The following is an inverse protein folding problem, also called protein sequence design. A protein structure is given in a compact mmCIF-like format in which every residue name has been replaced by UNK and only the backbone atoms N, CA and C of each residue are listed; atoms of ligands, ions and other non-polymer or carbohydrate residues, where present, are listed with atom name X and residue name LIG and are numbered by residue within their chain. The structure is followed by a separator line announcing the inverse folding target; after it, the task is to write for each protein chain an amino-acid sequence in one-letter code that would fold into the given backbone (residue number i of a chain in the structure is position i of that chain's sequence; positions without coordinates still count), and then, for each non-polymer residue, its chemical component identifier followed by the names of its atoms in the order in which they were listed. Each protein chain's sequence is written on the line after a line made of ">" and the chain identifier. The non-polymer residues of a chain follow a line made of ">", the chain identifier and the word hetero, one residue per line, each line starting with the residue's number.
data_IF_986011235950
#
_entry.id   IF_986011235950
#
_cell.length_a   1.000
_cell.length_b   1.000
_cell.length_c   1.000
_cell.angle_alpha   90.00
_cell.angle_beta   90.00
_cell.angle_gamma   90.00
#
_symmetry.space_group_name_H-M   'P 1'
#
loop_
_entity.id
_entity.type
_entity.pdbx_description
1 polymer ?
#
# COMPACT_ATOMS: atom_id res chain seq x y z
N UNK A 1 -48.44 -4.73 11.08
CA UNK A 1 -49.48 -3.95 10.56
C UNK A 1 -48.78 -4.85 8.93
N UNK A 2 -49.59 -4.00 7.47
CA UNK A 2 -48.74 -4.33 6.43
C UNK A 2 -48.28 -2.71 6.12
N UNK A 3 -46.57 -3.34 5.78
CA UNK A 3 -45.31 -2.20 5.64
C UNK A 3 -45.42 -1.71 4.24
N UNK A 4 -45.82 -0.28 4.34
CA UNK A 4 -46.03 0.30 2.87
C UNK A 4 -43.96 0.90 2.35
N UNK A 5 -44.63 0.72 1.05
CA UNK A 5 -43.39 1.23 -0.05
C UNK A 5 -42.70 2.18 0.47
N UNK A 6 -43.27 3.59 1.11
CA UNK A 6 -43.37 4.88 1.02
C UNK A 6 -42.17 4.41 2.81
N UNK A 7 -42.64 3.59 3.49
CA UNK A 7 -42.00 3.68 5.34
C UNK A 7 -40.88 2.58 4.52
N UNK A 8 -40.30 1.58 3.78
CA UNK A 8 -39.33 0.78 3.73
C UNK A 8 -38.38 1.81 2.71
N UNK A 9 -39.08 2.73 1.91
CA UNK A 9 -38.38 4.18 1.04
C UNK A 9 -37.25 5.05 2.30
N UNK A 10 -38.24 5.56 2.92
CA UNK A 10 -37.79 5.97 4.74
C UNK A 10 -36.75 5.82 5.13
N UNK A 11 -37.14 4.19 5.95
CA UNK A 11 -35.87 3.50 6.10
C UNK A 11 -34.75 3.35 5.73
N UNK A 12 -34.81 3.22 4.12
CA UNK A 12 -33.56 3.10 3.53
C UNK A 12 -33.16 4.41 3.12
N UNK A 13 -33.91 5.21 3.00
CA UNK A 13 -32.78 6.90 3.02
C UNK A 13 -31.94 7.22 4.55
N UNK A 14 -32.61 7.11 5.58
CA UNK A 14 -32.06 7.13 6.71
C UNK A 14 -31.24 6.00 6.83
N UNK A 15 -31.08 4.58 6.96
CA UNK A 15 -29.95 3.49 7.14
C UNK A 15 -28.69 2.95 5.48
N UNK A 16 -29.07 3.06 4.36
CA UNK A 16 -28.80 3.16 3.66
C UNK A 16 -28.80 1.28 3.51
N UNK A 17 -29.43 1.03 4.24
CA UNK A 17 -29.59 -0.81 3.80
C UNK A 17 -30.14 -1.39 2.62
N UNK A 18 -29.96 -2.10 2.26
CA UNK A 18 -30.96 -3.00 1.15
C UNK A 18 -32.61 -3.38 1.42
N UNK A 19 -33.27 -2.95 0.77
CA UNK A 19 -35.02 -2.60 0.28
C UNK A 19 -35.42 -4.15 1.40
N UNK A 20 -34.97 -5.25 1.54
CA UNK A 20 -35.53 -6.38 1.86
C UNK A 20 -35.13 -6.36 3.48
N UNK A 21 -33.87 -5.97 3.97
CA UNK A 21 -33.23 -5.79 4.93
C UNK A 21 -34.30 -4.88 5.89
N UNK A 22 -34.51 -3.14 5.22
CA UNK A 22 -35.87 -2.21 5.55
C UNK A 22 -36.95 -2.83 5.61
N UNK A 23 -37.50 -3.95 4.89
CA UNK A 23 -38.68 -4.39 4.85
C UNK A 23 -39.12 -5.04 6.11
N UNK A 24 -38.08 -6.18 6.19
CA UNK A 24 -37.60 -7.28 7.30
C UNK A 24 -37.84 -6.36 8.56
N UNK A 25 -36.82 -5.52 8.72
CA UNK A 25 -36.61 -4.86 9.67
C UNK A 25 -37.91 -4.11 10.62
N UNK A 26 -38.78 -3.14 9.59
CA UNK A 26 -39.86 -2.60 9.82
C UNK A 26 -41.35 -3.78 9.82
N UNK A 27 -41.31 -4.63 9.66
CA UNK A 27 -42.02 -5.93 9.69
C UNK A 27 -41.84 -6.11 11.39
N UNK A 28 -40.55 -6.27 11.68
CA UNK A 28 -40.03 -6.69 13.11
C UNK A 28 -40.40 -5.65 14.14
N UNK A 29 -40.31 -5.02 13.64
CA UNK A 29 -40.77 -3.49 14.97
C UNK A 29 -41.82 -2.81 14.26
N UNK A 30 -43.33 -3.44 14.11
CA UNK A 30 -44.57 -2.87 13.86
C UNK A 30 -44.83 -2.10 12.87
N UNK A 31 -43.80 -1.49 12.30
CA UNK A 31 -43.53 -0.15 11.50
C UNK A 31 -43.32 1.05 11.70
N UNK A 32 -41.97 0.86 13.57
CA UNK A 32 -41.68 1.73 13.92
C UNK A 32 -40.44 2.29 13.02
N UNK A 33 -40.16 3.45 12.80
CA UNK A 33 -38.98 3.62 11.87
C UNK A 33 -37.71 3.23 12.93
N UNK A 34 -37.77 4.13 13.90
CA UNK A 34 -36.33 3.84 14.89
C UNK A 34 -36.26 2.54 15.54
N UNK A 35 -37.30 2.01 15.78
CA UNK A 35 -37.21 0.09 16.18
C UNK A 35 -36.33 -0.54 15.04
N UNK A 36 -37.33 -0.18 13.99
CA UNK A 36 -36.18 -1.05 12.72
C UNK A 36 -34.98 -0.10 12.38
N UNK A 37 -34.27 0.77 12.91
CA UNK A 37 -33.04 1.43 12.62
C UNK A 37 -31.96 0.64 13.30
N UNK A 38 -32.79 0.29 14.61
CA UNK A 38 -32.22 -0.57 15.89
C UNK A 38 -31.80 -1.75 15.17
N UNK A 39 -32.78 -2.20 14.61
CA UNK A 39 -32.47 -3.90 13.98
C UNK A 39 -31.68 -4.05 13.03
N UNK A 40 -31.51 -3.17 11.63
CA UNK A 40 -30.53 -3.00 11.02
C UNK A 40 -29.29 -2.71 11.32
N UNK A 41 -29.10 -1.73 12.85
CA UNK A 41 -27.85 -1.42 13.14
C UNK A 41 -27.59 -2.76 14.02
N UNK A 42 -28.27 -4.08 14.75
CA UNK A 42 -27.80 -4.98 15.10
C UNK A 42 -27.36 -5.83 14.15
N UNK A 43 -28.08 -6.02 13.29
CA UNK A 43 -27.99 -6.53 11.83
C UNK A 43 -26.39 -6.87 11.25
N UNK A 44 -25.50 -5.11 11.25
CA UNK A 44 -24.62 -4.40 11.16
C UNK A 44 -23.45 -4.92 11.98
N UNK A 45 -24.33 -5.02 13.16
CA UNK A 45 -22.81 -5.63 14.49
C UNK A 45 -22.41 -7.05 14.25
N UNK A 46 -23.41 -7.83 13.77
CA UNK A 46 -23.84 -9.34 14.09
C UNK A 46 -23.29 -9.75 12.53
N UNK A 47 -23.06 -9.19 11.21
CA UNK A 47 -22.20 -9.25 10.37
C UNK A 47 -21.02 -8.62 10.45
N UNK A 48 -20.06 -7.29 11.12
CA UNK A 48 -18.94 -7.27 11.75
C UNK A 48 -18.19 -8.75 12.57
N UNK A 49 -18.99 -8.85 13.32
CA UNK A 49 -18.60 -9.80 14.24
C UNK A 49 -18.50 -11.25 13.83
N UNK A 50 -19.39 -11.47 12.83
CA UNK A 50 -18.93 -12.79 12.06
C UNK A 50 -17.85 -12.61 10.48
N UNK A 51 -17.49 -11.29 10.78
CA UNK A 51 -16.62 -11.12 9.71
C UNK A 51 -14.50 -10.99 10.13
N UNK A 52 -14.94 -10.51 11.32
CA UNK A 52 -13.52 -9.83 12.26
C UNK A 52 -12.39 -10.90 11.70
N UNK A 53 -12.37 -11.99 11.44
CA UNK A 53 -11.29 -13.03 11.12
C UNK A 53 -10.90 -12.21 9.22
N UNK A 54 -11.85 -12.29 8.78
CA UNK A 54 -11.65 -11.62 7.38
C UNK A 54 -10.38 -10.51 6.94
N UNK A 55 -9.58 -10.77 5.83
CA UNK A 55 -8.59 -9.79 5.57
C UNK A 55 -9.10 -8.41 4.85
N UNK A 56 -8.87 -7.50 5.65
CA UNK A 56 -9.76 -5.89 4.58
C UNK A 56 -8.18 -5.35 3.68
N UNK A 57 -8.15 -6.28 2.85
CA UNK A 57 -6.61 -6.12 1.98
C UNK A 57 -6.70 -4.80 1.35
N UNK A 58 -8.17 -4.08 0.61
CA UNK A 58 -8.46 -3.02 0.41
C UNK A 58 -8.49 -1.69 0.93
N UNK A 59 -8.96 -0.54 0.52
CA UNK A 59 -9.32 0.66 1.33
C UNK A 59 -9.32 1.87 0.30
N UNK A 60 -9.72 3.15 1.06
CA UNK A 60 -9.70 4.37 0.85
C UNK A 60 -8.67 5.05 1.53
N UNK A 61 -7.84 5.60 1.38
CA UNK A 61 -6.58 6.64 2.03
C UNK A 61 -6.84 8.24 1.40
N UNK A 62 -6.88 8.77 2.44
CA UNK A 62 -7.20 10.27 1.91
C UNK A 62 -6.48 10.89 2.89
N UNK A 63 -5.55 12.42 2.66
CA UNK A 63 -4.82 13.25 3.65
C UNK A 63 -5.79 14.49 3.50
N UNK A 64 -5.20 15.43 4.41
CA UNK A 64 -5.79 16.92 4.41
C UNK A 64 -4.30 17.63 5.15
N UNK A 65 -4.10 18.60 5.01
CA UNK A 65 -3.27 19.65 5.48
C UNK A 65 -4.27 21.26 5.94
N UNK A 66 -4.04 21.52 7.05
CA UNK A 66 -4.56 22.91 7.38
C UNK A 66 -3.31 23.49 8.46
N UNK A 67 -2.43 24.29 7.79
CA UNK A 67 -1.63 25.42 8.34
C UNK A 67 -0.54 24.40 8.94
N UNK A 68 -0.47 24.41 10.18
CA UNK A 68 0.89 23.84 11.23
C UNK A 68 -0.01 22.11 11.41
N UNK A 69 -1.12 21.68 10.64
CA UNK A 69 -1.33 20.39 10.97
C UNK A 69 -1.92 19.30 9.52
N UNK A 70 -1.11 18.02 9.57
CA UNK A 70 -1.68 17.28 8.20
C UNK A 70 -2.26 16.14 8.79
N UNK A 71 -3.05 15.34 8.52
CA UNK A 71 -3.20 14.33 8.58
C UNK A 71 -3.13 13.40 7.25
N UNK A 72 -3.36 11.73 7.47
CA UNK A 72 -3.98 10.90 6.81
C UNK A 72 -4.78 10.05 7.41
N UNK A 73 -5.81 9.33 6.86
CA UNK A 73 -6.27 8.52 7.27
C UNK A 73 -6.80 7.31 6.36
N UNK A 74 -6.87 6.18 6.56
CA UNK A 74 -7.09 4.98 5.71
C UNK A 74 -8.09 4.17 6.18
N UNK A 75 -9.42 4.20 5.59
CA UNK A 75 -10.29 3.13 5.99
C UNK A 75 -10.57 2.44 4.99
N UNK A 76 -10.14 0.60 5.05
CA UNK A 76 -9.81 -0.55 4.98
C UNK A 76 -11.40 -0.68 4.49
N UNK A 77 -11.29 -2.06 3.51
CA UNK A 77 -12.13 -3.01 2.70
C UNK A 77 -12.34 -4.35 2.39
N UNK A 78 -13.18 -5.05 1.81
CA UNK A 78 -12.21 -5.92 1.44
C UNK A 78 -12.26 -6.47 0.31
N UNK A 79 -12.89 -5.38 -0.67
CA UNK A 79 -12.89 -5.59 -2.17
C UNK A 79 -12.54 -3.77 -2.48
N UNK A 80 -11.97 -3.96 -4.23
CA UNK A 80 -11.99 -2.83 -4.46
C UNK A 80 -13.33 -2.02 -5.22
N UNK A 81 -14.03 -2.21 -5.10
CA UNK A 81 -15.28 -2.18 -5.42
C UNK A 81 -16.22 -1.84 -4.22
N UNK A 82 -16.19 -1.89 -3.03
CA UNK A 82 -16.21 -0.95 -1.96
C UNK A 82 -15.37 -0.19 -1.56
N UNK A 83 -13.71 0.11 -2.06
CA UNK A 83 -12.88 1.45 -1.88
C UNK A 83 -13.33 2.22 -2.53
N UNK A 84 -13.89 2.02 -3.78
CA UNK A 84 -14.23 2.95 -5.12
C UNK A 84 -15.52 3.56 -4.74
N UNK A 85 -16.63 3.23 -3.82
CA UNK A 85 -17.95 3.13 -3.47
C UNK A 85 -18.32 5.02 -2.95
N UNK A 86 -19.16 5.52 -3.55
CA UNK A 86 -19.01 6.84 -3.55
C UNK A 86 -19.59 7.33 -2.11
N UNK A 87 -20.33 6.33 -1.29
CA UNK A 87 -20.85 6.20 0.04
C UNK A 87 -19.42 5.86 1.33
N UNK A 88 -18.55 4.98 0.32
CA UNK A 88 -17.08 4.63 1.63
C UNK A 88 -16.40 5.81 1.50
N UNK A 89 -16.19 6.28 0.06
CA UNK A 89 -15.07 7.66 0.32
C UNK A 89 -15.85 8.75 1.55
N UNK A 90 -16.80 8.89 0.83
CA UNK A 90 -17.66 9.76 1.44
C UNK A 90 -17.36 9.68 2.95
N UNK A 91 -17.41 8.92 3.42
CA UNK A 91 -17.55 8.38 4.90
C UNK A 91 -16.11 8.71 5.50
N UNK A 92 -15.33 7.88 4.32
CA UNK A 92 -13.54 8.28 4.76
C UNK A 92 -13.18 9.62 4.89
N UNK A 93 -13.82 10.84 4.02
CA UNK A 93 -13.36 12.06 4.21
C UNK A 93 -14.30 12.95 5.24
N UNK A 94 -15.16 12.33 5.70
CA UNK A 94 -15.92 12.54 7.01
C UNK A 94 -15.28 12.30 8.25
N UNK A 95 -15.14 11.48 8.09
CA UNK A 95 -13.94 11.09 9.38
C UNK A 95 -12.80 11.73 9.24
N UNK A 96 -11.90 12.15 8.17
CA UNK A 96 -10.84 12.83 7.86
C UNK A 96 -11.04 14.35 8.23
N UNK A 97 -12.34 14.81 7.79
CA UNK A 97 -12.46 16.05 8.60
C UNK A 97 -12.62 16.43 9.73
N UNK A 98 -13.36 15.05 10.71
CA UNK A 98 -13.20 15.49 11.94
C UNK A 98 -12.21 14.94 12.73
N UNK A 99 -11.42 14.59 12.40
CA UNK A 99 -9.85 14.34 12.55
C UNK A 99 -9.02 15.57 12.70
N UNK A 100 -9.35 16.24 11.43
CA UNK A 100 -8.83 17.23 10.88
C UNK A 100 -9.26 18.91 12.20
N UNK A 101 -10.72 18.92 12.72
CA UNK A 101 -10.79 19.77 13.63
C UNK A 101 -10.65 19.39 14.94
N UNK A 102 -10.40 17.79 15.48
CA UNK A 102 -10.32 17.24 16.52
C UNK A 102 -8.76 17.26 17.09
N UNK A 103 -8.42 17.09 16.11
CA UNK A 103 -6.47 16.86 15.94
C UNK A 103 -6.30 15.59 17.31
N UNK A 104 -6.85 14.37 16.71
CA UNK A 104 -6.41 13.46 17.77
C UNK A 104 -4.73 12.69 17.85
N UNK A 105 -4.53 11.95 18.35
CA UNK A 105 -3.23 11.67 18.57
C UNK A 105 -3.05 10.32 18.59
N UNK A 106 -4.22 9.59 18.49
CA UNK A 106 -4.50 7.95 18.35
C UNK A 106 -5.08 7.65 17.40
N UNK A 107 -5.15 6.23 17.06
CA UNK A 107 -6.35 5.24 16.09
C UNK A 107 -7.33 5.24 17.12
N UNK A 108 -7.18 4.71 18.54
CA UNK A 108 -8.27 5.04 19.26
C UNK A 108 -8.95 5.96 19.41
N UNK A 109 -8.64 7.11 19.79
CA UNK A 109 -8.97 8.67 19.75
C UNK A 109 -10.32 8.69 18.09
N UNK A 110 -9.20 8.63 17.55
CA UNK A 110 -9.82 8.58 16.10
C UNK A 110 -11.45 7.79 16.39
N UNK A 111 -11.42 6.69 16.32
CA UNK A 111 -12.88 5.99 16.68
C UNK A 111 -13.24 6.46 17.64
N UNK A 112 -13.02 7.31 18.69
CA UNK A 112 -14.09 7.82 19.61
C UNK A 112 -14.62 9.61 19.14
N UNK A 113 -14.06 9.83 18.11
CA UNK A 113 -14.92 11.14 17.64
C UNK A 113 -16.11 10.73 17.17
N UNK A 114 -17.05 11.79 17.54
CA UNK A 114 -18.69 12.09 17.21
C UNK A 114 -18.58 12.75 15.78
N UNK A 115 -19.33 12.20 14.98
CA UNK A 115 -19.45 12.73 13.58
C UNK A 115 -21.19 12.79 13.17
N UNK A 116 -21.84 14.22 14.03
CA UNK A 116 -23.36 14.28 13.57
C UNK A 116 -23.91 13.19 14.95
N UNK A 117 -23.30 13.49 15.86
CA UNK A 117 -23.60 12.77 17.66
C UNK A 117 -23.16 11.10 17.07
N UNK A 118 -22.74 10.43 16.29
CA UNK A 118 -22.36 8.92 16.08
C UNK A 118 -20.73 8.99 16.34
N UNK A 119 -20.35 8.07 17.24
CA UNK A 119 -19.15 7.38 17.15
C UNK A 119 -18.59 7.02 15.78
N UNK A 120 -17.57 7.26 15.73
CA UNK A 120 -16.72 7.19 14.04
C UNK A 120 -16.96 5.31 14.14
N UNK A 121 -16.23 4.59 15.36
CA UNK A 121 -16.48 3.34 15.30
C UNK A 121 -17.88 2.78 14.89
N UNK A 122 -19.32 3.64 15.40
CA UNK A 122 -20.55 3.06 15.18
C UNK A 122 -20.78 3.15 13.73
N UNK A 123 -20.07 4.50 12.67
CA UNK A 123 -20.39 4.70 12.04
C UNK A 123 -19.32 3.89 10.65
N UNK A 124 -18.17 3.37 11.03
CA UNK A 124 -17.68 1.81 10.48
C UNK A 124 -18.45 1.10 10.13
N UNK A 125 -19.08 0.54 11.20
CA UNK A 125 -20.02 -0.75 11.95
C UNK A 125 -21.44 -0.76 11.18
N UNK A 126 -22.02 0.80 11.33
CA UNK A 126 -23.19 0.71 9.91
C UNK A 126 -22.87 0.63 8.87
N UNK A 127 -21.73 0.85 7.56
CA UNK A 127 -21.25 0.96 7.24
C UNK A 127 -20.88 -0.55 6.27
N UNK A 128 -20.73 -1.26 7.65
CA UNK A 128 -20.52 -2.88 7.52
C UNK A 128 -21.87 -3.51 7.14
N UNK A 129 -22.52 -3.07 8.05
CA UNK A 129 -24.05 -3.32 7.76
C UNK A 129 -25.09 -2.91 6.19
N UNK A 130 -24.55 -2.10 5.63
CA UNK A 130 -24.68 -2.10 4.31
C UNK A 130 -24.35 -2.57 3.19
N UNK A 131 -23.03 -2.91 3.31
CA UNK A 131 -22.57 -3.53 2.38
C UNK A 131 -21.94 -4.85 2.58
N UNK A 132 -21.96 -5.52 3.75
CA UNK A 132 -21.65 -7.16 3.96
C UNK A 132 -20.30 -7.15 4.16
N UNK A 133 -19.55 -6.09 3.84
CA UNK A 133 -17.68 -6.61 3.90
C UNK A 133 -17.28 -5.81 5.19
N UNK A 134 -16.03 -6.53 5.81
CA UNK A 134 -15.32 -5.93 6.75
C UNK A 134 -14.91 -4.39 6.66
N UNK A 135 -14.81 -3.65 7.40
CA UNK A 135 -14.54 -2.49 7.42
C UNK A 135 -13.49 -2.31 8.46
N UNK A 136 -12.30 -1.60 8.92
CA UNK A 136 -12.09 -1.24 9.71
C UNK A 136 -11.13 0.38 9.47
N UNK A 137 -11.23 1.28 10.56
CA UNK A 137 -9.86 2.34 10.16
C UNK A 137 -8.38 1.40 10.40
N UNK A 138 -8.40 1.54 9.14
CA UNK A 138 -6.47 0.86 8.92
C UNK A 138 -5.66 2.14 9.70
N UNK A 139 -4.25 2.67 8.90
CA UNK A 139 -3.46 3.37 8.91
C UNK A 139 -4.43 4.89 9.31
N UNK A 140 -4.13 5.57 10.81
CA UNK A 140 -3.85 6.90 11.02
C UNK A 140 -2.66 7.71 11.38
N UNK A 141 -2.14 8.72 10.55
CA UNK A 141 -0.71 9.30 10.74
C UNK A 141 -1.35 10.66 10.84
N UNK A 142 -0.60 11.23 11.77
CA UNK A 142 -0.38 13.27 11.54
C UNK A 142 0.83 13.76 11.89
N UNK A 143 0.76 14.96 11.07
CA UNK A 143 2.27 15.65 11.14
C UNK A 143 1.82 17.19 11.67
N UNK A 144 2.51 17.55 13.22
CA UNK A 144 2.22 18.76 13.12
C UNK A 144 3.82 19.65 13.09
N UNK A 145 4.04 20.89 12.05
CA UNK A 145 4.77 21.52 11.86
C UNK A 145 4.41 22.70 11.43
N UNK A 146 5.66 24.05 11.22
CA UNK A 146 5.94 25.40 11.11
C UNK A 146 4.40 25.44 9.88
N UNK A 147 5.05 24.36 8.82
CA UNK A 147 3.80 24.21 7.36
C UNK A 147 3.59 23.18 7.42
N UNK A 148 2.73 22.80 6.75
CA UNK A 148 2.14 21.06 6.41
C UNK A 148 1.76 21.61 4.58
N UNK A 149 2.32 19.84 4.09
CA UNK A 149 1.86 19.95 2.50
C UNK A 149 1.17 18.75 2.69
N UNK A 150 0.12 18.45 1.67
CA UNK A 150 -0.43 17.12 1.20
C UNK A 150 -0.39 16.71 -0.03
N UNK A 151 0.07 15.72 -0.66
CA UNK A 151 -0.30 15.18 -1.69
C UNK A 151 -1.07 13.58 -1.78
N UNK A 152 -2.01 14.00 -2.89
CA UNK A 152 -3.41 12.86 -2.82
C UNK A 152 -2.57 12.36 -4.48
N UNK A 153 -2.27 11.08 -4.81
CA UNK A 153 -1.64 10.54 -6.04
C UNK A 153 -3.33 10.18 -6.92
N UNK A 154 -2.75 10.86 -7.98
CA UNK A 154 -4.07 10.97 -9.32
C UNK A 154 -5.40 10.64 -8.97
N UNK A 155 -6.15 11.31 -7.56
CA UNK A 155 -7.32 11.48 -7.10
C UNK A 155 -7.87 9.46 -7.32
N UNK A 156 -6.84 8.86 -7.25
CA UNK A 156 -7.30 7.21 -6.45
C UNK A 156 -7.44 7.09 -5.46
N UNK A 157 -7.42 7.68 -4.32
CA UNK A 157 -7.36 7.42 -3.08
C UNK A 157 -7.06 6.12 -2.58
N UNK A 158 -5.60 5.97 -2.92
CA UNK A 158 -4.77 4.88 -2.62
C UNK A 158 -3.59 4.94 -1.97
N UNK A 159 -3.20 6.26 -2.56
CA UNK A 159 -1.44 6.48 -1.84
C UNK A 159 -1.67 7.76 -2.04
N UNK A 160 -1.00 8.24 -0.68
CA UNK A 160 -0.89 9.69 -0.32
C UNK A 160 -0.01 10.02 0.51
N UNK A 161 0.61 11.45 0.77
CA UNK A 161 1.36 11.35 1.78
C UNK A 161 1.30 13.11 2.09
N UNK A 162 1.87 13.35 3.56
CA UNK A 162 2.38 14.45 4.20
C UNK A 162 3.95 14.70 4.49
N UNK A 163 3.39 16.20 4.43
CA UNK A 163 5.08 16.96 4.75
C UNK A 163 5.25 17.91 5.63
N UNK A 164 6.03 18.07 6.47
CA UNK A 164 6.10 18.75 7.99
C UNK A 164 7.26 19.66 7.13
N UNK A 165 7.16 21.49 7.01
CA UNK A 165 8.26 21.97 7.09
C UNK A 165 8.61 23.07 7.85
N UNK A 166 9.60 23.53 8.17
CA UNK A 166 10.05 24.55 8.62
C UNK A 166 9.80 26.08 8.27
N UNK A 167 9.55 26.28 7.22
CA UNK A 167 9.38 27.36 6.33
C UNK A 167 8.36 26.77 5.61
N UNK A 168 7.42 28.29 5.17
CA UNK A 168 6.51 28.20 4.19
C UNK A 168 6.73 28.12 2.66
N UNK A 169 6.83 26.66 1.95
CA UNK A 169 7.00 26.62 0.53
C UNK A 169 6.09 25.16 0.37
N UNK A 170 4.94 25.83 -0.38
CA UNK A 170 4.06 24.73 -1.04
C UNK A 170 4.50 24.12 -2.33
N UNK A 171 5.13 24.65 -3.18
CA UNK A 171 5.81 24.02 -4.25
C UNK A 171 7.12 22.80 -3.73
N UNK A 172 7.80 23.36 -2.65
CA UNK A 172 9.15 22.22 -2.39
C UNK A 172 8.11 21.54 -1.45
N UNK A 173 7.58 21.27 -0.60
CA UNK A 173 6.40 20.55 0.36
C UNK A 173 5.83 19.62 -0.95
N UNK A 174 5.73 20.10 -1.70
CA UNK A 174 4.44 19.39 -3.17
C UNK A 174 5.51 18.20 -3.61
N UNK A 175 6.53 19.17 -4.28
CA UNK A 175 7.67 18.12 -4.61
C UNK A 175 8.62 16.73 -4.18
N UNK A 176 8.15 17.33 -2.54
CA UNK A 176 8.91 16.28 -1.54
C UNK A 176 8.06 15.02 -1.30
N UNK A 177 6.82 15.61 -1.10
CA UNK A 177 5.63 14.66 -0.75
C UNK A 177 5.29 13.68 -2.16
N UNK A 178 5.47 14.59 -3.29
CA UNK A 178 5.62 13.72 -4.60
C UNK A 178 6.76 12.81 -4.50
N UNK A 179 7.83 13.04 -4.01
CA UNK A 179 8.97 12.13 -4.24
C UNK A 179 9.06 10.59 -2.78
N UNK A 180 8.27 11.08 -1.60
CA UNK A 180 8.11 10.47 -0.85
C UNK A 180 7.04 9.42 -1.41
N UNK A 181 5.89 9.48 -2.06
CA UNK A 181 4.81 8.66 -2.82
C UNK A 181 5.47 7.84 -3.52
N UNK A 182 6.42 8.42 -4.51
CA UNK A 182 6.76 7.52 -5.46
C UNK A 182 8.38 6.34 -5.00
N UNK A 183 9.11 6.73 -4.15
CA UNK A 183 10.54 5.88 -3.84
C UNK A 183 9.89 5.23 -2.44
N UNK A 184 8.76 5.53 -1.67
CA UNK A 184 8.85 5.32 -0.32
C UNK A 184 9.49 5.17 0.80
N UNK A 185 10.42 6.12 0.82
CA UNK A 185 11.71 6.17 1.76
C UNK A 185 11.27 5.77 3.51
N UNK A 186 11.86 5.14 4.12
CA UNK A 186 12.10 4.63 5.44
C UNK A 186 12.37 5.69 6.08
N UNK A 187 12.94 6.60 6.05
CA UNK A 187 13.54 7.69 7.25
C UNK A 187 13.85 8.77 6.16
N UNK A 188 14.22 9.90 6.73
CA UNK A 188 14.08 11.62 6.51
C UNK A 188 15.86 11.00 6.22
N UNK A 189 16.61 10.91 7.04
CA UNK A 189 18.26 11.12 6.35
C UNK A 189 18.25 9.74 7.36
N UNK A 190 19.48 10.12 6.87
CA UNK A 190 20.53 8.22 7.35
C UNK A 190 20.33 8.27 8.80
N UNK A 191 20.73 9.41 9.54
CA UNK A 191 20.47 8.73 11.02
C UNK A 191 18.87 7.92 11.92
N UNK A 192 17.80 8.12 10.97
CA UNK A 192 16.73 7.37 10.87
C UNK A 192 17.01 6.07 10.31
N UNK A 193 18.16 5.73 9.71
CA UNK A 193 17.89 4.02 9.17
C UNK A 193 18.88 3.15 10.37
N UNK A 194 18.06 2.60 10.79
CA UNK A 194 18.53 1.49 11.36
C UNK A 194 20.13 0.70 11.19
N UNK A 195 20.77 0.66 11.78
CA UNK A 195 22.05 -0.10 11.32
C UNK A 195 21.65 -1.73 10.65
N UNK A 196 20.49 -2.17 10.91
CA UNK A 196 20.52 -3.66 10.59
C UNK A 196 19.86 -3.63 9.21
N UNK A 197 19.08 -2.59 8.63
CA UNK A 197 18.63 -2.21 7.40
C UNK A 197 20.21 -1.69 6.53
N UNK A 198 20.84 -0.96 7.25
CA UNK A 198 22.23 -0.55 6.21
C UNK A 198 23.18 -1.65 6.18
N UNK A 199 23.39 -2.69 6.96
CA UNK A 199 24.22 -3.27 6.88
C UNK A 199 23.73 -4.60 5.95
N UNK A 200 22.15 -4.91 5.80
CA UNK A 200 21.63 -5.72 5.19
C UNK A 200 21.65 -5.36 3.22
N UNK A 201 21.34 -3.89 3.14
CA UNK A 201 21.38 -3.22 1.79
C UNK A 201 23.11 -3.37 1.47
N UNK A 202 23.34 -2.94 2.26
CA UNK A 202 24.95 -2.79 2.21
C UNK A 202 25.58 -4.61 1.32
N UNK A 203 25.17 -5.44 2.42
CA UNK A 203 25.43 -6.98 1.54
C UNK A 203 24.71 -7.56 0.44
N UNK A 204 23.18 -6.98 0.13
CA UNK A 204 22.81 -7.10 -0.85
C UNK A 204 23.85 -6.30 -2.42
N UNK A 205 24.14 -4.60 -2.04
CA UNK A 205 24.99 -4.44 -2.85
C UNK A 205 25.93 -4.84 -3.06
N UNK A 206 26.65 -5.59 -2.14
CA UNK A 206 27.98 -6.30 -2.43
C UNK A 206 27.39 -7.45 -3.15
N UNK A 207 26.81 -8.10 -2.83
CA UNK A 207 26.80 -9.53 -3.54
C UNK A 207 26.06 -9.15 -5.26
N UNK A 208 25.39 -8.18 -4.97
CA UNK A 208 24.83 -7.62 -6.93
C UNK A 208 26.42 -7.08 -7.47
N UNK A 209 27.29 -6.27 -6.89
CA UNK A 209 28.30 -5.94 -7.05
C UNK A 209 29.35 -6.90 -7.85
N UNK A 210 29.38 -8.03 -7.01
CA UNK A 210 30.25 -9.30 -7.37
C UNK A 210 29.88 -9.93 -8.24
N UNK A 211 28.76 -10.22 -8.35
CA UNK A 211 27.78 -10.90 -9.43
C UNK A 211 27.65 -9.99 -10.62
N UNK A 212 28.06 -9.06 -10.99
CA UNK A 212 28.19 -8.21 -12.03
C UNK A 212 29.43 -8.06 -12.64
N UNK A 213 30.60 -8.06 -11.55
CA UNK A 213 32.04 -7.80 -11.91
C UNK A 213 32.48 -9.25 -12.29
N UNK A 214 31.81 -10.18 -11.54
CA UNK A 214 31.92 -11.64 -12.69
C UNK A 214 31.52 -11.80 -13.49
N UNK A 215 29.76 -11.15 -13.86
CA UNK A 215 29.28 -11.84 -15.20
C UNK A 215 30.46 -10.56 -16.60
N UNK A 216 30.74 -9.69 -16.05
CA UNK A 216 31.15 -8.80 -17.08
C UNK A 216 32.73 -9.45 -17.55
N UNK A 217 33.62 -10.34 -16.43
CA UNK A 217 34.39 -10.70 -16.77
C UNK A 217 34.66 -11.87 -17.80
N UNK A 218 33.27 -12.74 -17.52
CA UNK A 218 33.02 -13.99 -17.94
C UNK A 218 32.50 -13.94 -20.01
N UNK A 219 31.67 -12.08 -20.15
CA UNK A 219 31.36 -12.01 -21.45
C UNK A 219 32.71 -11.93 -21.60
N UNK A 220 33.52 -10.77 -21.49
CA UNK A 220 35.11 -10.21 -22.09
C UNK A 220 35.84 -12.15 -22.29
N UNK A 221 35.73 -12.74 -21.31
CA UNK A 221 36.26 -14.11 -21.77
C UNK A 221 36.27 -14.81 -22.77
N UNK A 222 34.18 -15.15 -23.05
CA UNK A 222 33.79 -15.71 -23.82
C UNK A 222 34.03 -14.53 -25.51
N UNK A 223 33.70 -13.68 -25.19
CA UNK A 223 34.38 -12.99 -26.33
C UNK A 223 35.56 -12.74 -26.97
N UNK A 224 37.14 -13.05 -26.08
CA UNK A 224 37.95 -13.47 -26.86
C UNK A 224 37.92 -14.31 -27.17
N UNK A 225 37.50 -15.38 -26.51
CA UNK A 225 37.64 -17.12 -27.26
C UNK A 225 36.49 -17.36 -28.49
N UNK A 226 36.17 -16.21 -29.00
CA UNK A 226 35.40 -16.39 -30.20
C UNK A 226 34.10 -16.57 -29.76
N UNK A 227 33.52 -16.73 -28.74
CA UNK A 227 31.65 -16.76 -28.77
C UNK A 227 31.30 -15.92 -27.87
N UNK A 228 30.13 -15.64 -28.73
CA UNK A 228 29.02 -14.60 -28.60
C UNK A 228 28.21 -15.26 -26.77
N UNK A 229 28.96 -14.19 -25.75
CA UNK A 229 27.73 -14.37 -24.72
C UNK A 229 26.51 -14.76 -24.83
N UNK A 230 25.75 -13.79 -25.48
CA UNK A 230 24.39 -13.82 -25.58
C UNK A 230 23.89 -15.45 -26.05
N UNK A 231 24.68 -16.61 -26.97
CA UNK A 231 24.21 -17.88 -27.12
C UNK A 231 24.72 -19.03 -25.99
N UNK A 232 25.54 -18.09 -24.51
CA UNK A 232 25.58 -19.64 -23.91
C UNK A 232 24.89 -18.92 -22.59
N UNK A 233 24.44 -17.60 -22.52
CA UNK A 233 24.04 -17.07 -21.33
C UNK A 233 23.42 -17.98 -20.67
N UNK A 234 22.66 -18.88 -20.79
CA UNK A 234 21.77 -20.26 -20.14
C UNK A 234 21.62 -21.45 -20.38
N UNK A 235 21.72 -22.46 -19.68
CA UNK A 235 21.62 -23.61 -20.71
C UNK A 235 20.15 -24.10 -21.41
N UNK A 236 19.55 -23.81 -21.07
CA UNK A 236 18.17 -23.27 -22.27
C UNK A 236 18.82 -22.59 -23.34
N UNK A 237 19.31 -21.37 -23.61
CA UNK A 237 20.00 -20.71 -24.99
C UNK A 237 21.00 -21.67 -25.50
N UNK A 238 22.36 -22.21 -24.69
CA UNK A 238 23.03 -23.37 -25.17
C UNK A 238 22.04 -24.61 -26.28
N UNK A 239 21.34 -24.67 -25.68
CA UNK A 239 20.37 -26.02 -26.57
C UNK A 239 19.98 -25.77 -27.45
N UNK A 240 18.93 -24.63 -27.16
CA UNK A 240 17.84 -23.94 -28.39
C UNK A 240 19.18 -23.33 -29.62
N UNK A 241 20.34 -22.62 -29.34
CA UNK A 241 21.30 -22.07 -30.01
C UNK A 241 22.47 -23.51 -31.05
N UNK A 242 22.21 -24.37 -29.90
CA UNK A 242 23.06 -25.69 -30.62
C UNK A 242 21.87 -26.26 -31.92
N UNK A 243 20.66 -26.48 -31.78
CA UNK A 243 19.45 -26.91 -32.20
C UNK A 243 19.16 -25.57 -33.65
N UNK A 244 19.50 -24.57 -33.29
CA UNK A 244 19.58 -23.72 -34.98
C UNK A 244 20.97 -23.80 -35.43
N UNK A 245 22.20 -24.07 -34.82
CA UNK A 245 23.23 -24.47 -35.80
C UNK A 245 24.30 -22.73 -35.49
N UNK A 246 23.85 -22.28 -34.45
CA UNK A 246 24.42 -21.01 -33.91
C UNK A 246 25.47 -21.26 -33.27
N UNK A 247 25.97 -22.62 -32.97
CA UNK A 247 26.74 -22.58 -31.95
C UNK A 247 26.94 -24.33 -31.99
N UNK A 248 27.65 -24.55 -32.04
CA UNK A 248 28.59 -26.05 -31.67
C UNK A 248 28.96 -26.74 -30.82
N UNK A 249 28.55 -27.97 -30.67
CA UNK A 249 28.97 -28.80 -29.28
C UNK A 249 29.78 -28.16 -28.77
N UNK A 250 31.06 -28.53 -29.45
CA UNK A 250 32.65 -28.26 -28.91
C UNK A 250 32.71 -26.72 -28.53
N UNK A 251 31.68 -25.80 -29.10
CA UNK A 251 32.01 -24.05 -28.55
C UNK A 251 31.09 -23.95 -26.96
N UNK A 252 29.96 -24.42 -26.78
CA UNK A 252 29.67 -24.76 -25.51
C UNK A 252 29.96 -25.63 -24.69
N UNK A 253 30.90 -26.84 -24.90
CA UNK A 253 31.66 -27.07 -23.70
C UNK A 253 32.75 -26.21 -23.77
N UNK A 254 33.55 -25.67 -24.76
CA UNK A 254 34.39 -24.49 -24.10
C UNK A 254 34.09 -23.46 -23.20
N UNK A 255 32.64 -22.75 -23.39
CA UNK A 255 31.94 -21.80 -23.04
C UNK A 255 31.75 -22.29 -21.68
N UNK A 256 31.64 -23.20 -21.40
CA UNK A 256 30.90 -23.68 -20.21
C UNK A 256 32.51 -23.84 -19.18
N UNK A 257 33.47 -24.49 -19.52
CA UNK A 257 35.34 -24.23 -18.84
C UNK A 257 35.22 -22.83 -19.06
N UNK A 258 35.20 -22.36 -19.55
CA UNK A 258 35.24 -20.52 -19.56
C UNK A 258 34.73 -19.99 -18.09
N UNK A 259 32.89 -20.37 -18.65
CA UNK A 259 32.46 -19.59 -17.47
C UNK A 259 32.88 -19.99 -15.87
N UNK A 260 32.79 -21.79 -16.10
CA UNK A 260 33.52 -21.93 -14.25
C UNK A 260 34.94 -21.63 -13.87
N UNK A 261 35.82 -21.63 -14.71
CA UNK A 261 36.85 -21.08 -14.42
C UNK A 261 37.01 -19.20 -14.13
N UNK A 262 36.33 -18.79 -15.07
CA UNK A 262 36.92 -17.05 -14.85
C UNK A 262 35.71 -16.72 -13.95
N UNK A 263 34.42 -17.40 -13.43
CA UNK A 263 33.63 -17.19 -12.72
C UNK A 263 34.17 -17.30 -11.19
N UNK A 264 34.89 -18.65 -10.72
CA UNK A 264 35.64 -18.82 -9.59
C UNK A 264 36.68 -17.85 -9.43
N UNK A 265 37.64 -17.66 -10.37
CA UNK A 265 38.41 -16.72 -10.34
C UNK A 265 38.54 -15.30 -10.02
N UNK A 266 37.63 -15.29 -10.69
CA UNK A 266 36.73 -13.70 -10.41
C UNK A 266 36.26 -13.44 -9.22
N UNK A 267 35.31 -14.61 -8.89
CA UNK A 267 34.72 -14.37 -7.31
C UNK A 267 36.25 -14.53 -6.10
N UNK A 268 37.11 -15.22 -6.22
CA UNK A 268 38.12 -15.83 -5.26
C UNK A 268 38.90 -13.85 -5.20
N UNK A 269 39.05 -12.85 -6.32
CA UNK A 269 39.86 -12.27 -6.18
C UNK A 269 39.07 -10.73 -6.51
N UNK A 270 38.01 -10.47 -6.09
CA UNK A 270 37.60 -9.37 -6.24
C UNK A 270 38.37 -7.69 -5.39
N UNK A 271 38.73 -6.89 -5.86
CA UNK A 271 39.67 -6.00 -5.37
C UNK A 271 38.86 -5.41 -3.96
N UNK A 272 39.06 -5.47 -3.00
CA UNK A 272 38.45 -4.42 -1.81
C UNK A 272 38.03 -3.11 -1.88
N UNK A 273 38.76 -2.34 -2.94
CA UNK A 273 38.54 -1.20 -3.20
C UNK A 273 37.47 -1.01 -4.45
N UNK A 274 37.06 -2.38 -4.67
CA UNK A 274 35.69 -1.96 -5.19
C UNK A 274 34.44 -1.77 -4.16
N UNK A 275 34.63 -2.92 -3.48
CA UNK A 275 33.34 -3.00 -2.30
C UNK A 275 33.58 -1.91 -1.39
N UNK A 276 34.62 -1.39 -1.04
CA UNK A 276 34.76 -0.07 -0.16
C UNK A 276 34.12 1.27 -0.88
N UNK A 277 34.00 0.90 -2.68
CA UNK A 277 32.97 2.43 -2.99
C UNK A 277 31.94 1.99 -2.98
N UNK A 278 31.23 0.74 -2.98
CA UNK A 278 29.80 0.31 -2.55
C UNK A 278 29.33 0.76 -1.08
N UNK A 279 30.60 1.02 -0.27
CA UNK A 279 30.12 1.73 0.92
C UNK A 279 29.91 3.16 1.16
N UNK A 280 30.43 3.84 0.38
CA UNK A 280 30.57 4.78 0.23
C UNK A 280 29.52 5.99 -0.81
N UNK A 281 28.33 4.71 -1.50
CA UNK A 281 27.96 5.39 -2.43
C UNK A 281 26.52 5.47 -1.63
#
# INVERSE_FOLDING_TARGET
>A
MAVTMAEISKVRQLTGAGMMDCKKALQEADGDIEAAKEIIRKKGQAVAAKREDREAAEGCVLAKADGGYAAIVALKCETDFVANNESFVALTNRILNAVMEAKPKTREEVLALTIDGVEVATLITDEIGKTGEKMELGDFNYIEAEHTVVYNHQNKNQLCAIVGLNKVNDEAGKRVAMQIAAMNPIAIDEDGVSEDIKNSEIAVAVEKTKAEQVQKAVEVALKKAGINPAHVDSEDHMESNMAKGWITAEEVAKAKEIIATVSAEKAANLPEAMLNKVLLS
#
